data_IF_312379033676
#
_entry.id   IF_312379033676
#
_cell.length_a   1.000
_cell.length_b   1.000
_cell.length_c   1.000
_cell.angle_alpha   90.00
_cell.angle_beta   90.00
_cell.angle_gamma   90.00
#
_symmetry.space_group_name_H-M   'P 1'
#
loop_
_entity.id
_entity.type
_entity.pdbx_description
1 polymer ?
#
# COMPACT_ATOMS: atom_id res chain seq x y z
N UNK A 1 27.60 4.42 6.77
CA UNK A 1 27.29 3.90 5.94
C UNK A 1 26.34 2.84 6.42
N UNK A 2 24.84 2.77 6.41
CA UNK A 2 24.54 1.11 6.66
C UNK A 2 23.87 0.93 5.38
N UNK A 3 24.47 -0.25 5.27
CA UNK A 3 23.78 -1.21 4.41
C UNK A 3 22.78 -1.71 4.94
N UNK A 4 21.86 -1.92 5.21
CA UNK A 4 20.57 -3.04 4.92
C UNK A 4 20.68 -3.84 3.92
N UNK A 5 21.01 -5.44 4.53
CA UNK A 5 20.81 -6.61 3.86
C UNK A 5 19.24 -7.08 3.56
N UNK A 6 19.02 -6.64 2.50
CA UNK A 6 17.76 -7.23 1.72
C UNK A 6 17.41 -8.74 1.74
N UNK A 7 16.55 -9.40 2.00
CA UNK A 7 16.14 -10.66 1.52
C UNK A 7 15.78 -10.57 0.22
N UNK A 8 15.82 -11.51 -0.20
CA UNK A 8 15.60 -12.26 -1.88
C UNK A 8 14.10 -11.93 -2.66
N UNK A 9 13.63 -11.24 -1.85
CA UNK A 9 11.84 -11.50 -2.58
C UNK A 9 11.76 -9.66 -2.30
N UNK A 10 12.31 -9.08 -3.07
CA UNK A 10 12.36 -7.50 -2.54
C UNK A 10 11.17 -6.96 -2.31
N UNK A 11 10.93 -6.94 -0.88
CA UNK A 11 9.76 -5.92 -0.15
C UNK A 11 11.22 -4.59 -0.10
N UNK A 12 10.83 -3.55 -0.23
CA UNK A 12 11.60 -2.91 -0.33
C UNK A 12 11.47 -1.78 0.89
N UNK A 13 12.16 -1.70 1.94
CA UNK A 13 11.46 -0.48 3.36
C UNK A 13 12.01 0.67 3.40
N UNK A 14 11.08 1.26 3.11
CA UNK A 14 11.85 3.00 3.85
C UNK A 14 11.90 3.27 4.77
N UNK A 15 12.40 3.46 5.87
CA UNK A 15 12.54 4.51 6.82
C UNK A 15 11.92 6.27 6.89
N UNK A 16 10.44 5.87 7.22
CA UNK A 16 10.27 7.58 7.84
C UNK A 16 10.54 7.38 9.14
N UNK A 17 10.38 9.49 9.50
CA UNK A 17 10.59 10.17 10.43
C UNK A 17 10.26 9.24 11.77
N UNK A 18 11.22 9.01 13.13
CA UNK A 18 10.17 8.41 14.00
C UNK A 18 10.13 6.53 13.90
N UNK A 19 10.91 6.39 13.42
CA UNK A 19 11.06 4.86 13.53
C UNK A 19 9.53 4.31 12.41
N UNK A 20 8.69 4.78 12.09
CA UNK A 20 7.92 4.44 11.16
C UNK A 20 8.18 4.28 9.63
N UNK A 21 7.77 3.15 9.21
CA UNK A 21 8.59 2.55 7.90
C UNK A 21 7.27 2.75 6.83
N UNK A 22 7.61 2.92 5.73
CA UNK A 22 6.83 2.53 4.57
C UNK A 22 7.32 1.31 3.81
N UNK A 23 6.62 0.14 3.57
CA UNK A 23 7.05 -0.89 3.38
C UNK A 23 6.18 -1.48 1.72
N UNK A 24 6.80 -1.08 0.91
CA UNK A 24 6.59 -1.55 -0.81
C UNK A 24 6.44 -3.01 -0.47
N UNK A 25 5.30 -4.02 -1.01
CA UNK A 25 5.24 -5.00 -1.03
C UNK A 25 4.88 -5.53 -2.12
N UNK A 26 4.56 -4.51 -3.28
CA UNK A 26 4.83 -5.08 -4.89
C UNK A 26 4.85 -3.18 -5.25
N UNK A 27 4.73 -3.21 -6.43
CA UNK A 27 4.42 -1.85 -7.09
C UNK A 27 3.55 -1.10 -7.36
N UNK A 28 2.19 -1.41 -6.84
CA UNK A 28 1.07 -0.84 -6.64
C UNK A 28 0.51 -1.07 -5.18
N UNK A 29 1.03 -1.92 -3.98
CA UNK A 29 0.74 -2.03 -2.70
C UNK A 29 2.24 -1.77 -2.13
N UNK A 30 1.65 -0.31 -1.03
CA UNK A 30 2.36 -0.16 0.29
C UNK A 30 2.24 -0.37 0.95
N UNK A 31 2.54 -0.55 2.90
CA UNK A 31 2.00 -0.27 3.88
C UNK A 31 2.69 0.40 4.53
N UNK A 32 2.26 1.35 5.55
CA UNK A 32 2.82 2.09 6.60
C UNK A 32 2.71 1.40 7.77
N UNK A 33 3.81 0.75 8.92
CA UNK A 33 3.56 0.38 9.80
C UNK A 33 4.56 1.31 11.02
N UNK A 34 3.60 1.32 12.55
CA UNK A 34 4.04 2.37 13.37
C UNK A 34 5.31 1.79 14.05
N UNK A 35 6.26 2.35 14.88
CA UNK A 35 7.50 1.94 15.20
C UNK A 35 7.73 0.34 15.80
N UNK A 36 6.56 0.04 16.39
CA UNK A 36 5.75 -0.93 16.94
C UNK A 36 5.65 -2.14 16.12
N UNK A 37 5.58 -2.06 15.19
CA UNK A 37 5.52 -2.74 13.54
C UNK A 37 4.06 -3.07 13.31
N UNK A 38 2.73 -2.40 14.11
CA UNK A 38 1.76 -2.48 13.75
C UNK A 38 1.40 -1.54 12.45
N UNK A 39 0.07 -2.58 11.58
CA UNK A 39 0.10 -1.57 10.43
C UNK A 39 -0.75 -0.45 10.75
N UNK A 40 -0.70 0.44 10.22
CA UNK A 40 -1.76 1.70 10.05
C UNK A 40 -2.03 2.10 8.97
N UNK A 41 -1.77 2.37 8.20
CA UNK A 41 -2.56 2.10 6.41
C UNK A 41 -1.61 1.38 5.67
N UNK A 42 -2.56 1.18 4.40
CA UNK A 42 -2.24 0.71 3.07
C UNK A 42 -2.43 1.56 2.39
N UNK A 43 -1.32 1.41 1.18
CA UNK A 43 -1.60 2.01 -0.60
C UNK A 43 -2.00 1.38 -0.93
N UNK A 44 -2.60 1.62 -2.57
CA UNK A 44 -3.28 0.85 -3.48
C UNK A 44 -2.58 2.05 -4.90
N UNK A 45 -2.48 1.53 -5.37
CA UNK A 45 -1.41 2.12 -6.80
C UNK A 45 -2.24 2.40 -7.75
N UNK A 46 -2.66 3.11 -8.98
CA UNK A 46 -3.50 2.58 -10.09
C UNK A 46 -2.97 4.22 -11.15
N UNK A 47 -3.11 3.60 -12.42
CA UNK A 47 -2.54 4.66 -12.98
C UNK A 47 -3.95 5.55 -13.74
N UNK A 48 -4.68 4.80 -13.69
CA UNK A 48 -6.44 5.66 -14.05
C UNK A 48 -7.26 6.08 -13.13
N UNK A 49 -8.11 7.02 -13.43
CA UNK A 49 -8.88 7.61 -12.23
C UNK A 49 -9.71 6.87 -12.48
N UNK A 50 -10.76 6.44 -13.02
CA UNK A 50 -11.80 5.54 -13.02
C UNK A 50 -11.82 4.49 -12.07
N UNK A 51 -11.16 3.67 -13.06
CA UNK A 51 -10.50 2.53 -12.16
C UNK A 51 -10.35 2.85 -10.65
N UNK A 52 -9.42 4.11 -10.45
CA UNK A 52 -9.19 3.96 -8.75
C UNK A 52 -10.53 4.75 -8.32
N UNK A 53 -11.49 5.02 -8.51
CA UNK A 53 -12.91 5.73 -8.68
C UNK A 53 -13.81 4.71 -7.97
N UNK A 54 -13.87 3.82 -8.99
CA UNK A 54 -14.41 2.55 -9.34
C UNK A 54 -13.91 1.59 -7.66
N UNK A 55 -12.69 1.25 -7.55
CA UNK A 55 -12.38 0.45 -6.48
C UNK A 55 -12.22 1.28 -4.98
N UNK A 56 -12.39 2.29 -5.33
CA UNK A 56 -12.26 3.57 -4.09
C UNK A 56 -14.10 2.96 -3.45
N UNK A 57 -15.24 3.34 -4.26
CA UNK A 57 -16.32 2.98 -3.71
C UNK A 57 -17.04 1.56 -3.45
N UNK A 58 -16.14 0.46 -4.01
CA UNK A 58 -15.91 -0.65 -3.44
C UNK A 58 -15.23 -1.03 -2.07
N UNK A 59 -14.33 -0.17 -1.91
CA UNK A 59 -13.65 -0.01 -0.30
C UNK A 59 -13.98 0.23 0.79
N UNK A 60 -14.95 1.67 0.37
CA UNK A 60 -15.18 2.65 1.27
C UNK A 60 -16.71 1.75 2.24
N UNK A 61 -16.95 0.72 1.57
CA UNK A 61 -18.19 0.21 2.43
C UNK A 61 -17.89 -0.38 3.67
N UNK A 62 -16.54 -0.77 3.27
CA UNK A 62 -16.26 -1.87 4.50
C UNK A 62 -14.79 -1.36 5.08
N UNK A 63 -14.20 -0.17 4.97
CA UNK A 63 -13.04 0.07 5.13
C UNK A 63 -13.19 1.92 5.33
N UNK A 64 -12.21 2.52 5.79
CA UNK A 64 -11.75 4.11 5.84
C UNK A 64 -11.01 4.38 4.59
N UNK A 65 -11.35 4.73 3.42
CA UNK A 65 -10.89 4.50 2.28
C UNK A 65 -10.48 6.49 1.99
N UNK A 66 -9.56 6.86 0.82
CA UNK A 66 -9.04 8.01 0.64
C UNK A 66 -8.76 8.01 -0.57
N UNK A 67 -8.88 8.45 -1.53
CA UNK A 67 -8.17 8.55 -3.24
C UNK A 67 -7.89 9.77 -2.90
N UNK A 68 -6.37 10.01 -3.14
CA UNK A 68 -5.39 11.15 -3.25
C UNK A 68 -4.75 11.10 -5.12
N UNK A 69 -3.92 12.02 -5.13
CA UNK A 69 -2.53 11.74 -6.41
C UNK A 69 -1.71 11.42 -5.91
N UNK A 70 -0.88 10.40 -6.77
CA UNK A 70 0.49 9.62 -6.11
C UNK A 70 1.71 10.63 -5.45
N UNK A 71 1.72 9.57 -4.50
CA UNK A 71 2.88 10.25 -3.33
C UNK A 71 4.05 9.01 -3.29
N UNK A 72 3.49 8.42 -2.55
CA UNK A 72 4.16 7.28 -2.12
C UNK A 72 4.20 6.24 -3.06
N UNK A 73 3.12 6.10 -4.01
CA UNK A 73 3.64 4.51 -4.66
C UNK A 73 4.05 5.68 -5.99
N UNK A 74 4.71 4.88 -7.34
CA UNK A 74 5.04 5.53 -8.10
C UNK A 74 3.93 5.57 -9.40
N UNK A 75 2.81 5.63 -8.90
CA UNK A 75 0.90 5.64 -9.61
C UNK A 75 0.84 6.91 -9.74
N UNK A 76 -0.03 7.04 -11.20
CA UNK A 76 -0.81 8.66 -10.84
C UNK A 76 -1.54 8.99 -9.37
N UNK A 77 -2.65 7.97 -9.74
CA UNK A 77 -3.57 7.51 -7.90
C UNK A 77 -2.83 7.02 -6.98
N UNK A 78 -3.15 7.20 -5.82
CA UNK A 78 -3.40 6.33 -4.60
C UNK A 78 -4.69 6.41 -3.90
N UNK A 79 -4.62 4.95 -3.33
CA UNK A 79 -5.76 5.06 -2.20
C UNK A 79 -5.66 4.71 -1.00
N UNK A 80 -5.61 5.77 0.08
CA UNK A 80 -4.98 5.20 1.56
C UNK A 80 -5.90 4.82 2.18
N UNK A 81 -5.78 3.30 2.66
CA UNK A 81 -6.66 2.39 3.52
C UNK A 81 -6.23 2.40 4.79
N UNK A 82 -7.40 2.36 5.82
CA UNK A 82 -7.03 2.04 7.17
C UNK A 82 -7.91 0.69 7.67
N UNK A 83 -7.68 0.23 8.88
CA UNK A 83 -8.01 -0.90 9.30
C UNK A 83 -7.67 -2.34 8.05
N UNK A 84 -7.19 -2.26 7.20
CA UNK A 84 -6.94 -3.59 6.08
C UNK A 84 -6.00 -4.51 7.13
N UNK A 85 -7.35 -5.92 7.36
CA UNK A 85 -6.35 -6.70 8.12
C UNK A 85 -4.80 -7.46 6.71
N UNK A 86 -4.43 -8.56 7.13
CA UNK A 86 -2.91 -9.02 6.71
C UNK A 86 -3.71 -10.03 5.63
N UNK A 87 -4.92 -10.61 5.97
CA UNK A 87 -6.08 -11.26 4.88
C UNK A 87 -6.06 -10.53 3.29
N UNK A 88 -6.90 -9.47 3.92
CA UNK A 88 -7.50 -8.45 3.05
C UNK A 88 -6.14 -7.75 2.17
N UNK A 89 -5.52 -7.51 2.95
CA UNK A 89 -4.00 -7.05 2.11
C UNK A 89 -3.45 -7.86 0.47
N UNK A 90 -3.54 -9.55 1.82
CA UNK A 90 -3.41 -10.52 0.19
C UNK A 90 -4.58 -11.02 -1.04
N UNK A 91 -5.89 -10.31 -0.35
CA UNK A 91 -6.64 -10.15 -1.35
C UNK A 91 -6.54 -8.65 -2.40
N UNK A 92 -5.81 -8.36 -1.76
CA UNK A 92 -5.65 -7.10 -2.80
C UNK A 92 -4.71 -7.10 -3.47
N UNK A 93 -3.90 -7.76 -3.23
CA UNK A 93 -2.71 -8.26 -3.80
C UNK A 93 -2.99 -9.36 -4.81
N UNK A 94 -3.67 -9.98 -4.46
CA UNK A 94 -4.14 -11.27 -5.83
C UNK A 94 -5.39 -10.19 -6.92
N UNK A 95 -5.83 -9.68 -6.37
CA UNK A 95 -6.86 -8.68 -7.48
C UNK A 95 -6.04 -7.88 -8.23
N UNK A 96 -5.19 -7.41 -7.83
CA UNK A 96 -4.26 -6.11 -8.44
C UNK A 96 -3.62 -6.85 -9.34
N UNK A 97 -2.76 -8.00 -8.76
CA UNK A 97 -1.45 -9.05 -9.59
C UNK A 97 -2.29 -9.93 -10.32
N UNK A 98 -3.80 -10.82 -10.31
CA UNK A 98 -4.49 -10.99 -11.66
C UNK A 98 -4.22 -10.70 -12.62
N UNK A 99 -3.58 -10.71 -13.18
CA UNK A 99 -4.04 -10.71 -14.92
C UNK A 99 -3.29 -11.53 -15.16
N UNK A 100 -3.67 -12.23 -16.26
CA UNK A 100 -3.71 -13.59 -17.47
C UNK A 100 -3.53 -14.74 -16.45
#
# INVERSE_FOLDING_TARGET
MSISILPRNAVTCKLLDDGWRLNYLYPRFATVTRPDGSRHCSYIGFDDLNTAQSYLETLSQNYKAELRTGQRLETCYEIKVWGLSTEASFEVLRQLYRKA
#
